data_IF_047972290910
#
_entry.id   IF_047972290910
#
_cell.length_a   1.000
_cell.length_b   1.000
_cell.length_c   1.000
_cell.angle_alpha   90.00
_cell.angle_beta   90.00
_cell.angle_gamma   90.00
#
_symmetry.space_group_name_H-M   'P 1'
#
loop_
_entity.id
_entity.type
_entity.pdbx_description
1 polymer ?
#
# COMPACT_ATOMS: atom_id res chain seq x y z
N UNK A 1 26.18 14.53 8.41
CA UNK A 1 25.73 14.45 9.34
C UNK A 1 26.19 13.16 10.82
N UNK A 2 27.18 13.28 10.95
CA UNK A 2 27.36 12.04 12.11
C UNK A 2 26.48 12.28 13.38
N UNK A 3 26.03 10.70 13.34
CA UNK A 3 25.53 10.58 14.76
C UNK A 3 26.15 9.91 15.50
N UNK A 4 26.93 10.99 16.68
CA UNK A 4 27.71 10.70 17.28
C UNK A 4 27.40 10.66 18.61
N UNK A 5 27.35 9.34 19.04
CA UNK A 5 27.10 9.17 20.74
C UNK A 5 25.76 8.96 21.16
N UNK A 6 24.91 7.83 21.01
CA UNK A 6 23.76 7.64 21.42
C UNK A 6 23.86 6.55 22.63
N UNK A 7 24.76 6.82 23.83
CA UNK A 7 24.74 6.30 25.20
C UNK A 7 23.34 6.42 25.97
N UNK A 8 22.22 6.04 25.95
CA UNK A 8 21.79 5.11 26.86
C UNK A 8 20.51 4.24 26.52
N UNK A 9 20.76 2.99 26.14
CA UNK A 9 19.98 2.22 26.03
C UNK A 9 19.95 1.91 24.44
N UNK A 10 19.70 0.98 23.11
CA UNK A 10 20.15 0.88 21.80
C UNK A 10 18.41 1.17 20.93
N UNK A 11 17.79 1.74 21.30
CA UNK A 11 16.68 2.28 21.24
C UNK A 11 16.62 3.82 20.23
N UNK A 12 16.03 3.69 18.57
CA UNK A 12 16.18 5.38 18.52
C UNK A 12 15.44 6.56 18.88
N UNK A 13 14.44 5.91 19.82
CA UNK A 13 13.63 7.29 21.26
C UNK A 13 13.65 6.91 22.07
N UNK A 14 13.16 8.12 22.63
CA UNK A 14 13.51 7.73 24.52
C UNK A 14 12.05 6.67 24.18
N UNK A 15 12.29 5.37 25.82
CA UNK A 15 11.20 4.82 26.05
C UNK A 15 10.80 5.24 27.19
N UNK A 16 9.88 6.35 27.33
CA UNK A 16 9.08 6.13 28.47
C UNK A 16 8.00 5.65 29.18
N UNK A 17 7.97 5.68 29.99
CA UNK A 17 6.98 4.30 30.85
C UNK A 17 5.50 5.11 30.62
N UNK A 18 5.18 5.95 29.78
CA UNK A 18 3.47 6.60 29.57
C UNK A 18 3.19 5.57 28.21
N UNK A 19 4.56 5.26 27.65
CA UNK A 19 3.99 4.76 26.66
C UNK A 19 3.86 3.19 26.36
N UNK A 20 4.15 2.69 27.01
CA UNK A 20 3.90 1.30 27.80
C UNK A 20 2.69 1.39 28.37
N UNK A 21 1.97 2.30 28.94
CA UNK A 21 0.78 2.20 29.44
C UNK A 21 -0.76 2.85 28.97
N UNK A 22 -0.40 2.77 27.55
CA UNK A 22 -1.29 3.42 26.55
C UNK A 22 -1.86 4.48 26.30
N UNK A 23 -0.98 5.47 27.49
CA UNK A 23 -1.65 6.78 27.36
C UNK A 23 -1.32 7.10 26.04
N UNK A 24 -0.91 6.72 24.85
CA UNK A 24 -0.92 7.45 23.67
C UNK A 24 -2.01 7.20 22.73
N UNK A 25 -2.92 6.29 23.90
CA UNK A 25 -4.23 6.41 22.80
C UNK A 25 -5.19 7.15 23.35
N UNK A 26 -4.80 8.07 24.44
CA UNK A 26 -5.62 8.80 25.00
C UNK A 26 -5.36 10.31 24.28
N UNK A 27 -3.99 10.41 23.68
CA UNK A 27 -3.33 11.86 23.23
C UNK A 27 -4.33 11.92 21.81
N UNK A 28 -4.16 9.92 21.13
CA UNK A 28 -4.62 10.39 19.50
C UNK A 28 -6.33 10.69 20.12
N UNK A 29 -7.05 10.16 20.62
CA UNK A 29 -8.56 10.23 20.92
C UNK A 29 -9.02 12.28 21.14
N UNK A 30 -8.35 13.11 22.13
CA UNK A 30 -8.21 13.89 22.24
C UNK A 30 -7.48 14.97 20.90
N UNK A 31 -6.36 14.59 20.19
CA UNK A 31 -6.58 14.99 18.87
C UNK A 31 -7.90 14.42 17.90
N UNK A 32 -8.12 13.46 17.69
CA UNK A 32 -9.38 13.31 16.92
C UNK A 32 -10.64 14.40 17.42
N UNK A 33 -10.80 14.01 18.91
CA UNK A 33 -12.45 14.87 19.30
C UNK A 33 -12.10 16.40 19.02
N UNK A 34 -10.30 16.60 19.35
CA UNK A 34 -10.33 18.52 18.73
C UNK A 34 -10.82 18.90 17.57
N UNK A 35 -9.96 18.07 16.19
CA UNK A 35 -10.61 18.26 14.90
C UNK A 35 -11.86 17.37 14.28
N UNK A 36 -12.57 17.18 15.43
CA UNK A 36 -14.46 16.61 15.29
C UNK A 36 -14.10 15.17 13.86
N UNK A 37 -12.78 14.80 14.29
CA UNK A 37 -13.14 13.54 13.95
C UNK A 37 -13.51 12.17 14.44
N UNK A 38 -14.03 11.13 14.02
CA UNK A 38 -14.27 10.16 15.08
C UNK A 38 -12.96 9.74 15.96
N UNK A 39 -13.00 9.35 16.70
CA UNK A 39 -12.26 8.21 17.97
C UNK A 39 -11.41 6.88 17.33
N UNK A 40 -9.84 7.21 16.75
CA UNK A 40 -9.63 5.95 15.84
C UNK A 40 -8.43 5.03 16.70
N UNK A 41 -8.28 4.00 16.53
CA UNK A 41 -7.34 3.22 17.41
C UNK A 41 -6.17 3.59 16.75
N UNK A 42 -4.55 3.52 17.33
CA UNK A 42 -3.39 3.26 16.03
C UNK A 42 -3.63 1.93 15.11
N UNK A 43 -4.07 0.93 15.24
CA UNK A 43 -4.25 0.35 14.02
C UNK A 43 -5.08 0.64 12.86
N UNK A 44 -5.94 0.92 13.40
CA UNK A 44 -6.90 1.85 12.43
C UNK A 44 -5.48 2.32 11.75
N UNK A 45 -4.77 3.57 12.25
CA UNK A 45 -3.81 4.27 11.01
C UNK A 45 -2.99 3.52 10.25
N UNK A 46 -2.20 2.41 10.72
CA UNK A 46 -1.67 1.64 10.16
C UNK A 46 -2.58 0.93 8.82
N UNK A 47 -3.85 0.52 9.21
CA UNK A 47 -4.23 -0.15 8.09
C UNK A 47 -5.20 1.19 6.88
N UNK A 48 -5.26 2.84 7.63
CA UNK A 48 -5.21 4.05 6.61
C UNK A 48 -3.66 4.16 5.85
N UNK A 49 -2.83 3.76 6.48
CA UNK A 49 -1.53 3.64 5.45
C UNK A 49 -1.15 2.92 4.50
N UNK A 50 -2.18 1.40 4.72
CA UNK A 50 -1.67 0.64 3.81
C UNK A 50 -2.97 0.91 2.51
N UNK A 51 -4.07 1.27 2.71
CA UNK A 51 -4.95 1.21 1.94
C UNK A 51 -4.71 2.54 0.87
N UNK A 52 -3.73 3.63 1.76
CA UNK A 52 -3.70 4.86 1.10
C UNK A 52 -2.83 4.77 0.04
N UNK A 53 -1.29 3.55 -0.21
CA UNK A 53 -0.72 3.20 -0.09
C UNK A 53 -0.90 2.40 -1.75
N UNK A 54 -2.18 1.65 -1.26
CA UNK A 54 -2.52 0.60 -2.77
C UNK A 54 -3.20 1.53 -3.51
N UNK A 55 -4.19 2.98 -3.40
CA UNK A 55 -4.84 3.73 -3.98
C UNK A 55 -4.07 4.31 -4.55
N UNK A 56 -2.80 4.96 -4.09
CA UNK A 56 -2.45 5.49 -5.57
C UNK A 56 -1.65 4.23 -6.04
N UNK A 57 -1.47 3.33 -6.57
CA UNK A 57 -0.82 1.99 -7.56
C UNK A 57 -0.02 1.36 -6.65
N UNK A 58 0.61 1.14 -5.50
CA UNK A 58 1.80 0.59 -5.20
C UNK A 58 1.00 -0.59 -4.91
N UNK A 59 1.99 -1.93 -5.43
CA UNK A 59 1.66 -3.24 -5.31
C UNK A 59 1.53 -3.69 -4.38
N UNK A 60 0.54 -4.62 -3.82
CA UNK A 60 -0.25 -5.25 -2.35
C UNK A 60 0.92 -6.01 -2.14
N UNK A 61 1.80 -6.94 -2.88
CA UNK A 61 3.48 -7.11 -2.51
C UNK A 61 4.09 -6.80 -1.57
N UNK A 62 4.76 -5.51 -1.95
CA UNK A 62 5.08 -4.39 -1.74
C UNK A 62 4.60 -3.29 -0.56
N UNK A 63 3.53 -3.21 -0.93
CA UNK A 63 2.75 -2.91 0.55
C UNK A 63 2.89 -4.10 2.29
N UNK A 64 2.20 -4.98 1.64
CA UNK A 64 2.60 -6.28 2.55
C UNK A 64 3.72 -6.05 3.01
N UNK A 65 5.10 -5.98 2.78
CA UNK A 65 6.29 -5.73 2.68
C UNK A 65 7.14 -4.43 3.81
N UNK A 66 6.11 -3.83 3.44
CA UNK A 66 6.18 -1.96 4.45
C UNK A 66 5.57 -2.69 6.16
N UNK A 67 4.37 -3.18 5.73
CA UNK A 67 3.75 -3.21 6.78
C UNK A 67 3.65 -4.77 7.51
N UNK A 68 4.49 -5.32 7.30
CA UNK A 68 5.03 -6.55 7.83
C UNK A 68 3.91 -7.49 7.78
N UNK A 69 3.25 -7.74 6.90
CA UNK A 69 2.32 -8.65 6.70
C UNK A 69 2.62 -9.62 5.63
N UNK A 70 2.47 -11.14 6.75
CA UNK A 70 3.14 -12.74 6.25
C UNK A 70 1.33 -13.05 5.46
N UNK A 71 0.38 -12.58 5.74
CA UNK A 71 -1.07 -13.50 4.80
C UNK A 71 -1.44 -12.81 3.96
N UNK A 72 -1.97 -12.54 2.67
CA UNK A 72 -2.05 -12.19 1.59
C UNK A 72 -4.13 -12.67 2.23
N UNK A 73 -4.82 -13.32 2.64
CA UNK A 73 -5.92 -13.01 3.26
C UNK A 73 -6.01 -11.52 3.79
N UNK A 74 -5.28 -10.98 4.90
CA UNK A 74 -5.05 -9.86 6.04
C UNK A 74 -5.08 -8.66 4.85
N UNK A 75 -4.41 -8.72 3.68
CA UNK A 75 -4.29 -7.66 2.52
C UNK A 75 -5.56 -7.51 1.54
N UNK A 76 -6.36 -8.82 1.56
CA UNK A 76 -7.25 -8.24 0.59
C UNK A 76 -8.53 -7.23 1.26
N UNK A 77 -8.69 -6.96 2.46
CA UNK A 77 -9.75 -6.40 3.09
C UNK A 77 -9.07 -5.23 2.39
N UNK A 78 -7.94 -4.59 2.46
CA UNK A 78 -7.62 -3.35 2.10
C UNK A 78 -7.75 -3.06 0.31
N UNK A 79 -6.99 -4.11 -0.37
CA UNK A 79 -7.22 -3.74 -1.87
C UNK A 79 -8.89 -3.47 -1.93
N UNK A 80 -10.23 -4.36 -1.53
CA UNK A 80 -11.36 -4.05 -1.29
C UNK A 80 -11.74 -2.48 -1.28
N UNK A 81 -11.25 -1.98 0.13
CA UNK A 81 -11.20 -0.31 0.57
C UNK A 81 -10.38 0.39 -1.04
N UNK A 82 -9.62 0.05 -1.28
CA UNK A 82 -8.50 1.12 -2.35
C UNK A 82 -9.52 1.06 -3.58
N UNK A 83 -10.46 0.09 -3.89
CA UNK A 83 -11.06 0.54 -5.13
C UNK A 83 -10.58 0.47 -6.50
N UNK A 84 -9.32 -0.21 -6.75
CA UNK A 84 -8.28 0.05 -7.67
C UNK A 84 -8.33 -1.03 -8.46
N UNK A 85 -9.09 -2.37 -8.16
CA UNK A 85 -8.51 -3.87 -8.76
C UNK A 85 -9.05 -4.27 -9.62
N UNK A 86 -9.40 -2.91 -10.82
CA UNK A 86 -9.62 -3.16 -12.08
C UNK A 86 -9.24 -2.18 -13.22
N UNK A 87 -9.01 -1.04 -12.65
CA UNK A 87 -8.86 -0.20 -13.36
C UNK A 87 -7.29 -0.10 -14.30
N UNK A 88 -7.69 -0.09 -15.70
CA UNK A 88 -6.56 -0.09 -16.54
C UNK A 88 -6.13 -1.42 -16.61
N UNK A 89 -6.57 -2.17 -16.08
CA UNK A 89 -6.19 -3.89 -15.60
C UNK A 89 -5.87 -4.68 -17.67
N UNK A 90 -6.73 -4.23 -17.78
CA UNK A 90 -6.94 -5.00 -19.70
C UNK A 90 -5.84 -3.58 -20.55
N UNK A 91 -5.78 -2.84 -20.02
CA UNK A 91 -5.43 -1.51 -20.94
C UNK A 91 -3.65 -1.84 -21.79
N UNK A 92 -3.29 -3.06 -21.11
CA UNK A 92 -1.92 -3.21 -21.84
C UNK A 92 -1.84 -4.76 -22.26
N UNK A 93 -3.09 -4.92 -22.60
CA UNK A 93 -3.75 -6.38 -23.95
C UNK A 93 -3.46 -5.65 -24.67
N UNK A 94 -2.31 -6.09 -25.62
CA UNK A 94 -2.14 -6.06 -26.94
C UNK A 94 -1.95 -7.12 -27.58
N UNK A 95 -2.74 -7.68 -28.45
CA UNK A 95 -3.38 -8.64 -29.36
C UNK A 95 -2.76 -8.27 -30.82
N UNK A 96 -1.49 -8.58 -30.80
CA UNK A 96 -0.81 -8.89 -32.44
C UNK A 96 -1.79 -9.77 -33.18
N UNK A 97 -2.54 -9.25 -34.73
CA UNK A 97 -3.27 -10.17 -35.13
C UNK A 97 -2.31 -10.53 -36.44
N UNK A 98 -1.47 -11.65 -35.94
CA UNK A 98 -0.33 -11.77 -37.26
C UNK A 98 -1.16 -12.65 -38.39
N UNK A 99 -1.86 -11.84 -39.29
CA UNK A 99 -2.59 -11.74 -40.35
C UNK A 99 -0.78 -12.19 -42.02
N UNK A 100 -0.04 -12.97 -40.97
CA UNK A 100 1.01 -13.00 -42.52
C UNK A 100 0.83 -14.75 -42.66
N UNK A 101 -0.33 -15.37 -42.91
CA UNK A 101 -0.77 -16.43 -43.54
C UNK A 101 -0.47 -15.97 -44.89
N UNK A 102 0.41 -16.05 -45.62
CA UNK A 102 0.82 -16.12 -46.91
C UNK A 102 0.01 -17.22 -47.99
N UNK A 103 -0.82 -16.94 -48.43
CA UNK A 103 -1.19 -18.21 -49.63
C UNK A 103 -1.28 -16.83 -51.13
N UNK A 104 -0.60 -17.52 -51.97
CA UNK A 104 -0.31 -16.65 -53.36
C UNK A 104 -1.40 -17.15 -54.28
N UNK A 105 -1.29 -16.89 -55.55
CA UNK A 105 -2.13 -16.95 -56.88
C UNK A 105 -2.13 -16.05 -57.40
N UNK A 106 -1.49 -16.05 -58.50
CA UNK A 106 -1.98 -15.79 -59.98
C UNK A 106 -1.99 -13.93 -60.48
N UNK A 107 -0.94 -13.86 -60.99
CA UNK A 107 -1.44 -11.82 -61.83
C UNK A 107 -0.42 -12.31 -62.48
N UNK A 108 -1.19 -12.64 -63.68
CA UNK A 108 -0.31 -12.98 -65.31
C UNK A 108 0.48 -11.74 -66.37
N UNK A 109 1.34 -12.19 -67.00
CA UNK A 109 2.17 -10.75 -67.95
C UNK A 109 1.30 -9.63 -68.65
N UNK A 110 2.48 -8.97 -68.67
CA UNK A 110 2.99 -8.44 -70.18
C UNK A 110 3.69 -7.49 -69.79
#
# INVERSE_FOLDING_TARGET
MSIEELKQDDYLLPCFSDWKSGYQAQILRGFCQANHLSSVRFHTLRACFATQLISIGVPATVVMKIAGWKDMKTMQRYIRLAEIDEAGATEGLHFYSDRNGGDGEGGEFD
#
